data_IF_567979292278
#
_entry.id   IF_567979292278
#
_cell.length_a   1.000
_cell.length_b   1.000
_cell.length_c   1.000
_cell.angle_alpha   90.00
_cell.angle_beta   90.00
_cell.angle_gamma   90.00
#
_symmetry.space_group_name_H-M   'P 1'
#
loop_
_entity.id
_entity.type
_entity.pdbx_description
1 polymer ?
#
# COMPACT_ATOMS: atom_id res chain seq x y z
N UNK A 1 -22.73 -7.57 3.95
CA UNK A 1 -23.64 -6.15 5.04
C UNK A 1 -22.71 -5.12 4.24
N UNK A 2 -23.61 -3.75 4.52
CA UNK A 2 -22.55 -2.42 3.77
C UNK A 2 -21.51 -2.66 4.94
N UNK A 3 -20.17 -2.01 4.76
CA UNK A 3 -18.94 -1.90 5.77
C UNK A 3 -19.59 -0.32 5.65
N UNK A 4 -19.04 0.16 6.71
CA UNK A 4 -19.34 1.48 7.18
C UNK A 4 -18.03 2.12 7.85
N UNK A 5 -17.48 2.53 7.83
CA UNK A 5 -16.46 3.56 7.50
C UNK A 5 -16.33 4.86 8.36
N UNK A 6 -15.31 5.29 9.71
CA UNK A 6 -15.31 6.00 10.67
C UNK A 6 -14.70 7.52 10.20
N UNK A 7 -15.14 8.24 9.06
CA UNK A 7 -14.42 9.30 8.44
C UNK A 7 -14.12 10.52 9.42
N UNK A 8 -12.67 10.85 9.23
CA UNK A 8 -12.29 12.04 10.14
C UNK A 8 -11.68 13.10 9.28
N UNK A 9 -11.62 14.14 9.54
CA UNK A 9 -11.23 15.53 8.61
C UNK A 9 -9.33 14.46 8.59
N UNK A 10 -8.47 15.05 7.25
CA UNK A 10 -7.64 14.94 7.06
C UNK A 10 -6.75 15.99 7.11
N UNK A 11 -5.81 16.34 8.20
CA UNK A 11 -5.68 17.58 8.59
C UNK A 11 -4.09 18.20 7.49
N UNK A 12 -3.58 16.89 6.95
CA UNK A 12 -2.85 16.98 5.86
C UNK A 12 -3.72 17.86 4.27
N UNK A 13 -4.62 17.56 4.52
CA UNK A 13 -5.14 18.28 2.98
C UNK A 13 -6.37 19.13 3.24
N UNK A 14 -6.95 19.75 3.39
CA UNK A 14 -7.86 20.48 4.03
C UNK A 14 -9.21 20.02 2.77
N UNK A 15 -10.23 20.16 3.53
CA UNK A 15 -11.49 19.37 2.42
C UNK A 15 -11.46 18.08 1.95
N UNK A 16 -10.19 17.41 2.64
CA UNK A 16 -10.78 15.68 2.73
C UNK A 16 -10.91 15.17 4.24
N UNK A 17 -10.79 13.75 3.57
CA UNK A 17 -10.96 13.21 5.09
C UNK A 17 -10.43 11.40 4.93
N UNK A 18 -10.20 10.71 5.90
CA UNK A 18 -9.40 9.73 6.29
C UNK A 18 -10.42 8.99 6.57
N UNK A 19 -10.35 7.54 6.66
CA UNK A 19 -10.64 6.42 7.92
C UNK A 19 -9.94 5.43 7.44
N UNK A 20 -9.80 4.33 8.30
CA UNK A 20 -8.97 3.35 8.75
C UNK A 20 -9.95 1.89 8.98
N UNK A 21 -10.02 0.72 8.40
CA UNK A 21 -10.78 -0.21 8.80
C UNK A 21 -9.93 -1.69 8.49
N UNK A 22 -10.13 -2.97 9.41
CA UNK A 22 -9.43 -3.91 9.61
C UNK A 22 -10.78 -5.02 8.70
N UNK A 23 -10.20 -5.79 7.98
CA UNK A 23 -11.10 -6.88 7.24
C UNK A 23 -10.33 -8.24 7.80
N UNK A 24 -11.19 -8.94 8.10
CA UNK A 24 -10.93 -10.73 7.50
C UNK A 24 -11.40 -11.18 6.37
N UNK A 25 -10.81 -12.17 5.34
CA UNK A 25 -11.60 -12.45 4.38
C UNK A 25 -10.56 -13.47 3.61
N UNK A 26 -10.90 -14.19 2.44
CA UNK A 26 -10.43 -14.36 1.60
C UNK A 26 -8.76 -14.29 1.11
N UNK A 27 -8.08 -14.68 0.91
CA UNK A 27 -6.58 -14.59 0.00
C UNK A 27 -6.75 -14.09 -1.26
N UNK A 28 -6.23 -12.83 -1.41
CA UNK A 28 -6.84 -12.00 -2.61
C UNK A 28 -7.71 -10.77 -2.44
N UNK A 29 -8.13 -10.60 -1.29
CA UNK A 29 -9.49 -10.05 -1.23
C UNK A 29 -8.45 -8.16 -1.08
N UNK A 30 -7.03 -8.08 -0.84
CA UNK A 30 -6.63 -6.78 -0.76
C UNK A 30 -6.31 -6.67 -2.47
N UNK A 31 -6.24 -7.16 -2.94
CA UNK A 31 -6.36 -7.24 -4.33
C UNK A 31 -7.19 -6.72 -5.28
N UNK A 32 -8.51 -7.46 -4.78
CA UNK A 32 -9.87 -7.04 -5.41
C UNK A 32 -10.13 -5.93 -4.93
N UNK A 33 -9.53 -5.26 -3.85
CA UNK A 33 -10.05 -4.21 -3.00
C UNK A 33 -9.18 -3.19 -3.99
N UNK A 34 -7.89 -3.24 -3.81
CA UNK A 34 -7.25 -2.03 -4.81
C UNK A 34 -7.64 -1.96 -5.73
N UNK A 35 -7.99 -2.95 -6.22
CA UNK A 35 -8.83 -3.23 -8.13
C UNK A 35 -9.95 -2.25 -8.04
N UNK A 36 -10.62 -2.15 -7.03
CA UNK A 36 -12.05 -1.62 -6.74
C UNK A 36 -11.90 -0.25 -6.75
N UNK A 37 -10.76 0.40 -5.72
CA UNK A 37 -10.54 1.55 -5.16
C UNK A 37 -9.57 2.40 -6.76
N UNK A 38 -9.07 1.32 -7.42
CA UNK A 38 -8.06 2.20 -8.36
C UNK A 38 -8.97 3.36 -9.27
N UNK A 39 -10.19 3.10 -9.42
CA UNK A 39 -10.38 3.47 -10.26
C UNK A 39 -10.99 5.30 -9.67
N UNK A 40 -11.32 5.58 -8.46
CA UNK A 40 -11.51 6.54 -8.03
C UNK A 40 -9.81 8.01 -7.90
N UNK A 41 -10.36 8.67 -9.00
CA UNK A 41 -9.01 9.53 -9.31
C UNK A 41 -8.74 10.50 -8.38
N UNK A 42 -9.21 10.63 -7.21
CA UNK A 42 -8.73 11.77 -6.03
C UNK A 42 -8.63 10.57 -4.60
N UNK A 43 -8.60 9.04 -4.76
CA UNK A 43 -8.10 8.29 -3.46
C UNK A 43 -6.60 8.22 -3.48
N UNK A 44 -6.36 8.34 -2.35
CA UNK A 44 -4.90 7.41 -1.72
C UNK A 44 -5.63 6.35 -0.87
N UNK A 45 -4.72 5.32 -0.84
CA UNK A 45 -5.24 4.48 -0.29
C UNK A 45 -3.96 3.38 0.07
N UNK A 46 -4.10 2.44 1.19
CA UNK A 46 -2.92 1.34 1.15
C UNK A 46 -3.75 0.33 1.77
N UNK A 47 -3.74 -0.55 1.04
CA UNK A 47 -3.99 -2.02 1.40
C UNK A 47 -2.89 -2.80 1.96
N UNK A 48 -3.13 -3.99 3.08
CA UNK A 48 -2.09 -4.67 3.33
C UNK A 48 -3.01 -5.96 3.56
N UNK A 49 -2.48 -7.22 3.73
CA UNK A 49 -3.31 -8.22 3.41
C UNK A 49 -2.35 -9.40 4.13
N UNK A 50 -2.50 -9.49 5.29
CA UNK A 50 -1.41 -10.69 6.02
C UNK A 50 -1.07 -12.10 5.36
N UNK A 51 0.25 -12.48 5.35
CA UNK A 51 -0.02 -14.05 4.87
C UNK A 51 -0.43 -14.95 5.51
N UNK A 52 -1.06 -16.02 4.71
CA UNK A 52 -0.81 -17.63 5.65
C UNK A 52 0.03 -18.53 5.94
N UNK A 53 -0.25 -19.88 6.37
CA UNK A 53 0.60 -20.60 5.98
C UNK A 53 0.69 -20.98 4.94
N UNK A 54 0.30 -21.03 3.90
CA UNK A 54 0.68 -20.99 2.89
C UNK A 54 0.47 -20.05 1.73
N UNK A 55 0.22 -18.84 1.62
CA UNK A 55 0.09 -17.81 1.15
C UNK A 55 0.94 -16.87 1.73
N UNK A 56 1.53 -16.20 0.94
CA UNK A 56 2.93 -14.74 0.76
C UNK A 56 1.75 -13.57 1.30
N UNK A 57 2.46 -12.48 1.82
CA UNK A 57 1.26 -11.32 2.39
C UNK A 57 1.46 -10.40 1.06
N UNK A 58 0.63 -9.29 1.08
CA UNK A 58 0.91 -8.21 -0.20
C UNK A 58 -0.09 -7.07 0.63
N UNK A 59 1.41 -5.72 -0.24
CA UNK A 59 1.14 -4.79 0.33
C UNK A 59 0.59 -3.65 -1.18
N UNK A 60 -0.49 -3.12 -0.97
CA UNK A 60 -0.60 -2.20 -2.19
C UNK A 60 -0.62 -0.70 -1.78
N UNK A 61 -0.53 0.29 -2.37
CA UNK A 61 -0.32 1.47 -1.98
C UNK A 61 -0.75 2.27 -3.65
N UNK A 62 -1.56 3.15 -3.47
CA UNK A 62 -2.29 4.12 -4.56
C UNK A 62 -2.04 5.94 -4.40
N UNK A 63 -1.70 6.32 -5.07
CA UNK A 63 -1.42 7.89 -5.22
C UNK A 63 -2.02 8.41 -6.71
N UNK A 64 -2.72 9.56 -6.60
CA UNK A 64 -3.31 9.79 -7.73
C UNK A 64 -2.19 10.16 -9.06
N UNK A 65 -0.81 10.31 -8.36
CA UNK A 65 0.19 11.02 -9.25
C UNK A 65 0.89 9.77 -10.04
N UNK A 66 0.89 8.80 -8.92
CA UNK A 66 1.88 7.42 -9.39
C UNK A 66 1.29 6.20 -9.76
N UNK A 67 -0.56 6.17 -9.54
CA UNK A 67 -0.94 5.17 -9.65
C UNK A 67 -0.85 3.99 -8.52
N UNK A 68 -1.29 2.72 -9.16
CA UNK A 68 -0.48 1.59 -7.91
C UNK A 68 0.57 0.81 -8.18
N UNK A 69 0.83 1.32 -6.61
CA UNK A 69 2.62 -0.17 -5.76
C UNK A 69 1.66 -1.22 -5.68
N UNK A 70 2.18 -1.97 -6.23
CA UNK A 70 1.95 -3.51 -5.56
C UNK A 70 3.38 -4.46 -5.40
N UNK A 71 3.39 -5.26 -3.78
CA UNK A 71 4.60 -5.95 -3.31
C UNK A 71 3.98 -7.39 -2.59
N UNK A 72 4.82 -8.17 -2.65
CA UNK A 72 4.48 -9.16 -1.99
C UNK A 72 5.25 -8.82 -0.35
N UNK A 73 4.89 -9.41 0.50
CA UNK A 73 5.68 -9.43 1.96
C UNK A 73 6.00 -10.66 2.41
N UNK A 74 7.17 -11.28 2.98
CA UNK A 74 7.42 -12.20 3.46
C UNK A 74 6.78 -12.29 4.78
N UNK A 75 7.24 -13.36 5.51
CA UNK A 75 6.33 -13.95 6.96
C UNK A 75 6.95 -12.21 8.17
N UNK A 76 7.82 -11.86 7.86
CA UNK A 76 8.31 -11.14 8.74
C UNK A 76 8.33 -9.19 8.21
N UNK A 77 7.19 -9.01 7.18
CA UNK A 77 7.06 -7.70 6.59
C UNK A 77 7.78 -7.21 5.51
N UNK A 78 9.17 -7.73 5.28
CA UNK A 78 10.25 -7.68 4.54
C UNK A 78 9.25 -7.32 3.09
N UNK A 79 9.87 -6.65 2.06
CA UNK A 79 9.19 -6.09 0.68
C UNK A 79 10.41 -7.81 -0.33
N UNK A 80 9.38 -8.60 -0.79
CA UNK A 80 10.06 -9.19 -1.64
C UNK A 80 10.12 -9.16 -3.08
N UNK A 81 11.27 -8.97 -3.66
CA UNK A 81 12.03 -8.72 -4.95
C UNK A 81 12.03 -9.53 -5.71
N UNK A 82 11.04 -10.17 -6.73
CA UNK A 82 11.73 -11.49 -7.44
C UNK A 82 12.96 -11.20 -8.55
N UNK A 83 13.68 -11.61 -8.40
CA UNK A 83 15.12 -12.03 -9.28
C UNK A 83 15.49 -11.02 -10.60
N UNK A 84 14.01 -11.35 -11.56
CA UNK A 84 13.89 -10.52 -12.67
C UNK A 84 13.64 -8.90 -12.53
N UNK A 85 13.09 -8.85 -11.72
CA UNK A 85 12.46 -7.25 -11.50
C UNK A 85 13.90 -6.76 -11.46
N UNK A 86 15.26 -6.90 -10.67
CA UNK A 86 16.17 -6.56 -9.79
C UNK A 86 17.04 -6.83 -11.44
N UNK A 87 17.18 -7.66 -12.64
CA UNK A 87 18.07 -7.79 -13.44
C UNK A 87 17.54 -7.01 -14.46
N UNK A 88 15.94 -6.73 -14.49
CA UNK A 88 15.77 -5.76 -15.27
C UNK A 88 16.14 -4.32 -15.04
N UNK A 89 15.74 -3.84 -13.61
CA UNK A 89 16.79 -2.50 -13.16
C UNK A 89 17.54 -2.59 -13.62
N UNK A 90 18.97 -3.23 -13.37
CA UNK A 90 20.17 -3.11 -13.82
C UNK A 90 20.42 -3.19 -15.31
N UNK A 91 19.41 -3.55 -16.41
CA UNK A 91 19.77 -3.92 -17.49
C UNK A 91 19.22 -1.99 -17.77
N UNK A 92 18.18 -1.45 -17.29
CA UNK A 92 17.58 -0.15 -17.77
C UNK A 92 18.75 0.88 -16.99
N UNK A 93 19.52 0.45 -15.76
CA UNK A 93 20.29 1.46 -15.67
C UNK A 93 21.67 1.53 -16.44
N UNK A 94 21.94 0.15 -16.93
CA UNK A 94 23.06 0.09 -17.98
C UNK A 94 23.08 1.00 -19.31
N UNK A 95 21.82 1.16 -19.92
CA UNK A 95 21.70 1.71 -20.90
C UNK A 95 21.15 2.83 -20.73
N UNK A 96 21.46 3.55 -19.27
CA UNK A 96 21.37 4.99 -19.65
C UNK A 96 20.00 5.58 -18.78
N UNK A 97 19.13 4.89 -19.38
CA UNK A 97 17.15 4.65 -18.82
C UNK A 97 16.91 6.01 -17.71
N UNK A 98 18.02 5.42 -16.84
CA UNK A 98 18.13 5.71 -15.32
C UNK A 98 18.76 5.19 -14.66
N UNK A 99 19.02 5.74 -13.48
CA UNK A 99 19.78 5.25 -12.35
C UNK A 99 19.64 3.92 -11.77
N UNK A 100 20.53 3.02 -11.13
CA UNK A 100 20.28 1.64 -10.33
C UNK A 100 19.74 2.12 -9.16
N UNK A 101 19.56 3.19 -7.83
CA UNK A 101 19.11 4.20 -6.74
C UNK A 101 18.08 4.02 -7.38
N UNK A 102 17.36 4.84 -8.44
CA UNK A 102 15.74 4.93 -8.72
C UNK A 102 15.22 3.73 -9.12
N UNK A 103 15.56 2.66 -9.45
CA UNK A 103 15.06 1.60 -9.86
C UNK A 103 15.22 0.07 -8.36
N UNK A 104 15.94 0.84 -7.69
CA UNK A 104 16.11 0.46 -5.96
C UNK A 104 14.33 1.19 -5.68
N UNK A 105 14.32 2.66 -5.37
CA UNK A 105 13.86 2.94 -4.90
C UNK A 105 11.86 2.52 -5.76
N UNK A 106 12.04 2.41 -6.67
CA UNK A 106 10.69 2.29 -7.42
C UNK A 106 10.52 0.91 -6.74
N UNK A 107 11.02 -0.46 -7.06
CA UNK A 107 10.93 -1.39 -6.33
C UNK A 107 10.85 -1.54 -5.08
N UNK A 108 10.98 -0.39 -3.97
CA UNK A 108 10.90 -0.84 -2.42
C UNK A 108 9.50 0.28 -2.47
N UNK A 109 8.74 0.81 -3.26
CA UNK A 109 7.87 1.65 -3.69
C UNK A 109 8.22 2.72 -2.68
N UNK A 110 9.31 3.75 -2.65
CA UNK A 110 9.64 4.26 -1.66
C UNK A 110 8.70 6.30 -2.44
N UNK A 111 8.71 6.15 -3.54
CA UNK A 111 7.69 6.98 -4.21
C UNK A 111 6.62 7.01 -3.22
N UNK A 112 5.73 6.22 -3.16
CA UNK A 112 4.54 6.13 -2.60
C UNK A 112 4.47 6.37 -1.08
N UNK A 113 5.57 5.72 -0.33
CA UNK A 113 5.80 5.80 0.73
C UNK A 113 6.24 7.89 1.32
N UNK A 114 7.11 8.26 0.36
CA UNK A 114 7.26 9.58 0.12
C UNK A 114 6.15 10.32 0.29
N UNK A 115 5.07 10.03 -0.62
CA UNK A 115 3.83 10.87 -0.68
C UNK A 115 2.91 10.67 0.41
N UNK A 116 2.85 9.53 1.03
CA UNK A 116 1.62 9.46 1.85
C UNK A 116 1.86 9.24 3.06
N UNK A 117 3.21 9.51 3.46
CA UNK A 117 4.04 9.77 5.08
C UNK A 117 3.24 11.14 5.42
N UNK A 118 3.17 11.83 4.83
CA UNK A 118 2.45 13.24 5.26
C UNK A 118 1.13 12.87 5.47
N UNK A 119 0.04 12.26 5.29
CA UNK A 119 -0.85 11.71 5.84
C UNK A 119 -1.06 10.52 6.69
N UNK A 120 0.05 9.67 6.71
CA UNK A 120 -0.01 9.58 8.16
C UNK A 120 0.63 9.75 8.79
N UNK A 121 0.98 10.76 9.37
CA UNK A 121 1.06 11.29 10.27
C UNK A 121 0.39 12.42 10.53
N UNK A 122 -0.15 13.01 10.10
CA UNK A 122 -1.61 13.68 10.01
C UNK A 122 -2.63 13.48 10.74
N UNK A 123 -2.10 12.08 11.29
CA UNK A 123 -3.60 11.30 11.71
C UNK A 123 -3.05 10.67 13.54
N UNK A 124 -1.97 11.15 13.80
CA UNK A 124 -1.51 11.07 15.30
C UNK A 124 -2.46 11.43 16.15
N UNK A 125 -3.82 10.47 16.31
CA UNK A 125 -4.80 11.47 17.17
C UNK A 125 -6.00 10.33 17.07
N UNK A 126 -6.30 9.95 15.64
CA UNK A 126 -7.25 8.81 15.37
C UNK A 126 -7.47 7.76 16.15
N UNK A 127 -8.55 7.79 16.95
CA UNK A 127 -8.83 6.36 17.49
C UNK A 127 -8.78 5.14 17.12
N UNK A 128 -7.60 4.19 17.58
CA UNK A 128 -7.33 3.08 17.41
C UNK A 128 -8.09 2.04 17.98
N UNK A 129 -9.20 1.11 16.94
CA UNK A 129 -9.93 0.28 17.76
C UNK A 129 -9.31 -1.46 17.26
N UNK A 130 -8.67 -1.66 18.35
CA UNK A 130 -8.25 -3.35 17.97
C UNK A 130 -9.28 -4.40 18.32
N UNK A 131 -8.79 -5.18 17.25
CA UNK A 131 -10.12 -6.31 17.19
C UNK A 131 -9.81 -6.88 18.77
N UNK A 132 -10.69 -7.56 18.92
CA UNK A 132 -10.61 -8.72 20.14
C UNK A 132 -11.35 -9.82 19.37
N UNK A 133 -10.57 -10.68 19.14
CA UNK A 133 -10.77 -12.14 18.74
C UNK A 133 -11.65 -12.87 19.68
N UNK A 134 -12.93 -12.75 19.21
CA UNK A 134 -13.88 -13.84 20.31
C UNK A 134 -13.71 -15.04 19.49
N UNK A 135 -13.62 -16.24 20.01
CA UNK A 135 -13.79 -17.46 19.92
C UNK A 135 -15.11 -18.02 19.50
#
# INVERSE_FOLDING_TARGET
MPVNFDWTPQPAQAGTYRAELFWSGAVGSAAAIASALKGWTHLRFEVTEDGTSTSEGARYSFTPDLGVFHAMTGMHGDIMIPEDRLKAAVVKAALGDTTLELEVDKLLGKPWDDELETFRHAGEGAPVRWLHQVV
#
